data_IF_700697886398
#
_entry.id   IF_700697886398
#
_cell.length_a   1.000
_cell.length_b   1.000
_cell.length_c   1.000
_cell.angle_alpha   90.00
_cell.angle_beta   90.00
_cell.angle_gamma   90.00
#
_symmetry.space_group_name_H-M   'P 1'
#
loop_
_entity.id
_entity.type
_entity.pdbx_description
1 polymer ?
#
# COMPACT_ATOMS: atom_id res chain seq x y z
N UNK A 1 -14.40 -3.26 -22.46
CA UNK A 1 -14.00 -2.28 -20.79
C UNK A 1 -12.75 -1.95 -20.83
N UNK A 2 -11.85 -1.25 -20.86
CA UNK A 2 -10.48 -1.15 -20.90
C UNK A 2 -10.37 -1.24 -19.29
N UNK A 3 -9.99 -2.57 -18.59
CA UNK A 3 -9.65 -2.44 -17.01
C UNK A 3 -7.99 -1.72 -17.40
N UNK A 4 -8.38 -0.83 -16.72
CA UNK A 4 -7.13 -0.05 -15.84
C UNK A 4 -6.65 -0.57 -14.94
N UNK A 5 -5.31 -0.56 -14.79
CA UNK A 5 -4.24 -1.32 -13.75
C UNK A 5 -4.82 -0.72 -12.60
N UNK A 6 -4.54 -1.11 -11.28
CA UNK A 6 -5.24 -0.18 -10.06
C UNK A 6 -3.94 0.31 -9.68
N UNK A 7 -4.29 1.35 -9.11
CA UNK A 7 -2.80 2.48 -8.76
C UNK A 7 -2.55 1.08 -7.46
N UNK A 8 -1.22 1.13 -7.34
CA UNK A 8 -0.52 0.29 -6.38
C UNK A 8 -0.06 1.08 -5.13
N UNK A 9 -0.47 0.53 -4.24
CA UNK A 9 -0.18 1.88 -2.75
C UNK A 9 1.06 0.85 -1.76
N UNK A 10 1.88 1.64 -1.46
CA UNK A 10 2.74 1.13 -0.75
C UNK A 10 2.33 2.21 0.85
N UNK A 11 2.27 1.75 2.30
CA UNK A 11 2.05 2.37 3.04
C UNK A 11 2.82 1.99 4.36
N UNK A 12 3.44 3.16 4.64
CA UNK A 12 4.62 3.86 5.37
C UNK A 12 4.14 4.57 7.20
N UNK A 13 3.78 3.85 7.93
CA UNK A 13 3.03 4.37 9.32
C UNK A 13 4.07 3.58 10.78
N UNK A 14 4.00 4.26 11.79
CA UNK A 14 4.81 2.91 12.87
C UNK A 14 3.82 2.43 13.60
N UNK A 15 2.65 2.90 13.15
CA UNK A 15 1.25 2.41 13.94
C UNK A 15 0.25 0.79 13.32
N UNK A 16 0.44 0.20 13.78
CA UNK A 16 0.01 -0.93 13.16
C UNK A 16 -1.46 -0.63 12.70
N UNK A 17 -2.11 -0.79 14.36
CA UNK A 17 -3.43 -0.54 13.81
C UNK A 17 -4.33 0.65 12.53
N UNK A 18 -3.54 1.88 12.45
CA UNK A 18 -3.49 2.61 11.62
C UNK A 18 -3.42 2.51 10.37
N UNK A 19 -2.24 1.69 9.72
CA UNK A 19 -2.06 0.45 8.40
C UNK A 19 -2.98 -0.02 8.47
N UNK A 20 -3.52 -1.46 9.33
CA UNK A 20 -4.57 -2.24 8.61
C UNK A 20 -5.57 -1.39 8.57
N UNK A 21 -6.40 -0.45 9.04
CA UNK A 21 -7.56 0.39 8.97
C UNK A 21 -7.22 1.40 7.50
N UNK A 22 -6.16 2.14 7.71
CA UNK A 22 -6.02 2.72 5.75
C UNK A 22 -5.71 1.79 4.69
N UNK A 23 -5.48 0.54 5.10
CA UNK A 23 -5.35 -0.54 3.93
C UNK A 23 -7.23 -1.35 3.44
N UNK A 24 -7.55 -1.24 4.83
CA UNK A 24 -8.69 -1.44 4.71
C UNK A 24 -9.55 -0.88 3.52
N UNK A 25 -9.66 0.96 4.46
CA UNK A 25 -10.13 1.55 3.56
C UNK A 25 -9.82 2.20 1.85
N UNK A 26 -8.42 1.78 1.74
CA UNK A 26 -8.07 2.23 0.39
C UNK A 26 -8.49 0.65 -0.52
N UNK A 27 -8.09 -0.91 -0.01
CA UNK A 27 -8.72 -1.66 -0.65
C UNK A 27 -10.03 -1.74 -0.95
N UNK A 28 -11.13 -0.97 -0.13
CA UNK A 28 -12.43 -0.92 -1.13
C UNK A 28 -13.03 -0.30 -2.40
N UNK A 29 -11.63 0.68 -2.99
CA UNK A 29 -11.81 1.60 -4.18
C UNK A 29 -11.31 0.08 -5.11
N UNK A 30 -12.00 -0.18 -6.13
CA UNK A 30 -11.17 -1.19 -7.48
C UNK A 30 -10.76 -0.70 -7.77
N UNK A 31 -10.44 1.10 -7.98
CA UNK A 31 -8.90 1.49 -8.84
C UNK A 31 -7.85 1.90 -7.81
N UNK A 32 -7.84 1.38 -6.85
CA UNK A 32 -6.66 0.92 -6.23
C UNK A 32 -6.25 -0.34 -5.49
N UNK A 33 -4.81 -0.65 -4.65
CA UNK A 33 -4.71 -1.95 -4.26
C UNK A 33 -3.36 -1.42 -3.52
N UNK A 34 -3.67 -2.04 -1.87
CA UNK A 34 -2.43 -1.70 -1.28
C UNK A 34 -1.91 -2.83 -1.13
N UNK A 35 -0.36 -3.14 -1.62
CA UNK A 35 0.29 -4.11 -2.36
C UNK A 35 1.48 -4.49 -1.47
N UNK A 36 1.59 -3.19 -0.08
CA UNK A 36 3.01 -3.90 0.81
C UNK A 36 2.31 -2.58 1.96
N UNK A 37 3.14 -2.63 3.31
CA UNK A 37 3.42 -2.05 4.53
C UNK A 37 4.40 -1.97 5.04
N UNK A 38 4.97 -0.95 5.29
CA UNK A 38 5.92 -0.68 5.68
C UNK A 38 5.87 -0.48 7.42
N UNK A 39 6.23 -0.21 8.54
CA UNK A 39 6.51 -0.04 9.91
C UNK A 39 7.30 0.75 10.50
N UNK A 40 8.34 1.08 9.21
CA UNK A 40 9.73 2.16 9.70
C UNK A 40 10.13 2.59 8.33
N UNK A 41 11.23 3.34 8.19
CA UNK A 41 11.46 3.89 6.97
C UNK A 41 12.65 3.17 6.19
N UNK A 42 12.94 2.56 6.72
CA UNK A 42 14.18 1.11 6.22
C UNK A 42 13.64 -0.10 5.76
N UNK A 43 11.92 -0.48 6.50
CA UNK A 43 11.22 -1.30 5.41
C UNK A 43 10.30 -0.55 4.80
N UNK A 44 10.16 0.51 4.38
CA UNK A 44 9.84 0.94 3.46
C UNK A 44 10.50 1.30 2.12
N UNK A 45 12.15 1.57 2.34
CA UNK A 45 12.72 1.52 1.26
C UNK A 45 13.09 0.36 0.55
N UNK A 46 12.92 -0.59 1.57
CA UNK A 46 13.28 -1.62 1.46
C UNK A 46 11.74 -2.51 0.00
N UNK A 47 10.68 -2.35 0.72
CA UNK A 47 9.78 -2.68 0.06
C UNK A 47 8.89 -1.75 -1.10
N UNK A 48 9.33 -0.82 -1.51
CA UNK A 48 9.89 0.64 -2.75
C UNK A 48 10.44 -0.70 -3.38
N UNK A 49 11.90 -0.56 -3.37
CA UNK A 49 12.77 -1.22 -4.39
C UNK A 49 12.37 -2.70 -4.73
N UNK A 50 11.17 -3.29 -3.65
CA UNK A 50 10.96 -4.81 -4.14
C UNK A 50 9.49 -4.86 -4.94
N UNK A 51 8.99 -4.23 -4.76
CA UNK A 51 7.29 -3.54 -5.31
C UNK A 51 7.48 -2.70 -6.07
N UNK A 52 7.99 -1.61 -6.32
CA UNK A 52 7.72 0.11 -7.37
C UNK A 52 6.38 0.25 -7.31
N UNK A 53 6.15 0.45 -5.86
CA UNK A 53 4.51 0.79 -5.97
C UNK A 53 3.91 1.91 -7.09
#
# INVERSE_FOLDING_TARGET
MSQATPIRVLIADDHAIFRQGLATIINRDPEMQVIAQAENGEQAIALFGEHQP
#
